data_IF_975862831560
#
_entry.id   IF_975862831560
#
_cell.length_a   1.000
_cell.length_b   1.000
_cell.length_c   1.000
_cell.angle_alpha   90.00
_cell.angle_beta   90.00
_cell.angle_gamma   90.00
#
_symmetry.space_group_name_H-M   'P 1'
#
loop_
_entity.id
_entity.type
_entity.pdbx_description
1 polymer ?
#
# COMPACT_ATOMS: atom_id res chain seq x y z
N UNK A 1 -8.94 1.49 18.43
CA UNK A 1 -7.82 0.26 17.83
C UNK A 1 -7.58 0.09 16.42
N UNK A 2 -6.52 0.31 15.57
CA UNK A 2 -6.64 0.04 13.55
C UNK A 2 -6.93 -1.59 13.80
N UNK A 3 -8.19 -1.41 13.08
CA UNK A 3 -9.28 -2.77 12.66
C UNK A 3 -7.82 -3.59 11.52
N UNK A 4 -7.76 -4.89 11.57
CA UNK A 4 -7.31 -5.69 10.58
C UNK A 4 -8.65 -6.20 9.90
N UNK A 5 -8.83 -5.87 8.79
CA UNK A 5 -9.78 -6.46 8.14
C UNK A 5 -8.85 -7.84 6.74
N UNK A 6 -9.44 -9.28 6.86
CA UNK A 6 -8.95 -10.09 6.11
C UNK A 6 -10.26 -10.64 5.19
N UNK A 7 -8.95 -11.21 4.21
CA UNK A 7 -10.35 -11.52 2.83
C UNK A 7 -9.02 -12.29 1.84
N UNK A 8 -9.62 -13.48 1.76
CA UNK A 8 -9.14 -14.22 0.81
C UNK A 8 -7.48 -14.80 0.86
N UNK A 9 -7.20 -14.45 1.92
CA UNK A 9 -5.65 -14.99 2.40
C UNK A 9 -4.61 -13.49 2.33
N UNK A 10 -5.45 -12.53 2.23
CA UNK A 10 -4.92 -10.78 2.51
C UNK A 10 -5.26 -10.13 3.48
N UNK A 11 -4.54 -9.66 4.53
CA UNK A 11 -4.68 -8.99 5.40
C UNK A 11 -4.69 -7.40 5.47
N UNK A 12 -5.21 -6.67 5.50
CA UNK A 12 -4.78 -5.03 5.95
C UNK A 12 -5.21 -4.53 7.13
N UNK A 13 -3.99 -3.44 7.81
CA UNK A 13 -4.26 -3.18 8.54
C UNK A 13 -3.86 -1.28 8.82
N UNK A 14 -4.60 -0.40 8.54
CA UNK A 14 -4.44 0.74 8.62
C UNK A 14 -4.13 1.45 10.12
N UNK A 15 -3.03 2.13 9.98
CA UNK A 15 -2.34 3.12 10.82
C UNK A 15 -2.74 4.73 10.51
N UNK A 16 -4.00 5.34 11.16
CA UNK A 16 -3.73 6.70 10.81
C UNK A 16 -2.76 7.86 11.77
N UNK A 17 -1.86 8.44 11.11
CA UNK A 17 -1.33 9.53 11.52
C UNK A 17 -2.07 10.87 11.21
N UNK A 18 -1.19 11.90 12.12
CA UNK A 18 -1.67 13.11 11.81
C UNK A 18 -1.56 13.54 10.12
N UNK A 19 -0.19 12.68 9.32
CA UNK A 19 -0.50 13.69 8.02
C UNK A 19 -0.45 12.47 7.27
N UNK A 20 -0.57 11.49 7.59
CA UNK A 20 -0.96 10.12 6.37
C UNK A 20 -1.10 9.30 7.21
N UNK A 21 -1.27 7.94 6.18
CA UNK A 21 -2.20 6.51 6.78
C UNK A 21 -0.86 5.45 6.27
N UNK A 22 -0.49 4.96 7.34
CA UNK A 22 0.19 3.90 6.90
C UNK A 22 -0.57 2.60 6.42
N UNK A 23 -0.05 1.80 5.73
CA UNK A 23 -1.05 0.69 5.59
C UNK A 23 -0.20 -0.83 5.38
N UNK A 24 -0.30 -1.53 6.35
CA UNK A 24 0.27 -2.45 6.50
C UNK A 24 -0.33 -3.91 5.85
N UNK A 25 0.27 -4.27 5.24
CA UNK A 25 -0.78 -5.70 4.27
C UNK A 25 0.47 -7.41 4.56
N UNK A 26 -0.45 -7.55 4.96
CA UNK A 26 0.28 -9.24 5.16
C UNK A 26 -0.99 -10.12 4.48
N UNK A 27 -0.05 -11.02 3.33
CA UNK A 27 -0.27 -12.04 2.38
C UNK A 27 -0.20 -13.52 3.03
N UNK A 28 -1.04 -14.94 2.73
CA UNK A 28 -0.53 -15.94 3.24
C UNK A 28 0.35 -16.65 1.91
N UNK A 29 1.12 -17.27 2.37
CA UNK A 29 2.47 -18.01 1.82
C UNK A 29 1.91 -18.46 0.50
N UNK A 30 0.53 -19.36 0.11
CA UNK A 30 -0.54 -19.66 -1.05
C UNK A 30 -0.57 -18.39 -1.66
N UNK A 31 -1.14 -17.03 -0.79
CA UNK A 31 -1.10 -16.03 -2.50
C UNK A 31 0.30 -15.60 -2.19
N UNK A 32 1.08 -15.98 -1.41
CA UNK A 32 2.75 -14.64 -2.32
C UNK A 32 3.04 -15.27 -3.49
N UNK A 33 3.07 -16.17 -3.93
CA UNK A 33 3.51 -17.17 -5.15
C UNK A 33 2.87 -17.21 -6.23
N UNK A 34 1.99 -16.45 -6.48
CA UNK A 34 1.64 -15.45 -7.84
C UNK A 34 1.61 -14.26 -7.40
N UNK A 35 1.84 -13.38 -6.35
CA UNK A 35 1.29 -12.01 -6.59
C UNK A 35 3.08 -11.33 -7.27
N UNK A 36 2.06 -10.51 -8.21
CA UNK A 36 3.16 -9.72 -8.71
C UNK A 36 3.20 -8.76 -8.49
N UNK A 37 1.77 -7.82 -7.80
CA UNK A 37 1.59 -6.06 -8.00
C UNK A 37 0.21 -6.40 -7.40
N UNK A 38 -0.10 -4.83 -6.84
CA UNK A 38 -1.19 -4.50 -6.02
C UNK A 38 -2.06 -3.12 -6.57
N UNK A 39 -2.97 -2.92 -6.24
CA UNK A 39 -3.48 -1.45 -6.42
C UNK A 39 -4.64 -1.16 -5.13
N UNK A 40 -4.53 0.16 -4.77
CA UNK A 40 -4.95 1.01 -3.45
C UNK A 40 -6.44 1.20 -4.07
N UNK A 41 -7.68 1.42 -3.91
CA UNK A 41 -9.09 2.15 -3.85
C UNK A 41 -8.99 2.39 -2.27
N UNK A 42 -9.24 3.40 -2.28
CA UNK A 42 -10.05 4.08 -1.20
C UNK A 42 -11.24 5.25 -0.83
N UNK A 43 -12.07 5.39 -0.64
CA UNK A 43 -13.21 5.74 -0.23
C UNK A 43 -12.66 7.02 0.55
N UNK A 44 -13.04 8.02 -0.11
CA UNK A 44 -13.00 9.81 0.32
C UNK A 44 -13.93 10.18 1.43
N UNK A 45 -13.35 10.49 2.43
CA UNK A 45 -14.52 10.08 4.06
C UNK A 45 -15.19 11.53 3.61
N UNK A 46 -14.81 12.61 3.00
CA UNK A 46 -15.34 13.73 2.78
C UNK A 46 -16.56 13.51 1.58
N UNK A 47 -16.11 13.20 0.55
CA UNK A 47 -17.21 13.21 -0.44
C UNK A 47 -18.19 11.96 -1.00
N UNK A 48 -17.51 10.56 -0.39
CA UNK A 48 -17.99 9.24 -0.53
C UNK A 48 -17.04 8.61 -1.43
N UNK A 49 -16.52 9.50 -2.46
CA UNK A 49 -16.25 8.98 -3.78
C UNK A 49 -15.46 7.65 -3.52
N UNK A 50 -15.33 6.69 -4.18
CA UNK A 50 -13.86 5.55 -4.23
C UNK A 50 -12.77 6.37 -5.22
N UNK A 51 -11.86 6.70 -4.97
CA UNK A 51 -10.67 7.29 -5.74
C UNK A 51 -9.49 5.73 -5.75
N UNK A 52 -9.13 5.50 -6.75
CA UNK A 52 -7.57 4.82 -7.18
C UNK A 52 -6.28 5.66 -6.12
N UNK A 53 -5.45 5.28 -4.74
CA UNK A 53 -4.37 5.74 -5.41
C UNK A 53 -3.23 5.92 -6.51
N UNK A 54 -2.60 6.96 -6.18
CA UNK A 54 -1.74 7.35 -7.44
C UNK A 54 -0.47 7.52 -6.99
N UNK A 55 0.63 6.66 -8.03
CA UNK A 55 1.73 6.62 -8.29
C UNK A 55 2.52 7.21 -9.01
N UNK A 56 3.93 7.36 -9.10
CA UNK A 56 4.40 8.69 -10.19
C UNK A 56 5.54 7.22 -11.34
N UNK A 57 5.57 5.87 -10.95
CA UNK A 57 6.22 5.33 -11.29
C UNK A 57 5.17 4.35 -12.63
N UNK A 58 5.23 4.95 -14.18
CA UNK A 58 4.88 4.40 -14.84
C UNK A 58 4.99 2.59 -15.13
N UNK A 59 3.66 2.05 -15.56
CA UNK A 59 4.07 0.43 -16.37
C UNK A 59 4.47 0.80 -17.35
N UNK A 60 5.63 -0.18 -18.10
CA UNK A 60 6.24 0.05 -19.45
C UNK A 60 5.56 0.00 -20.37
N UNK A 61 3.81 -0.73 -20.70
CA UNK A 61 3.15 -0.09 -21.35
C UNK A 61 2.00 1.06 -21.44
N UNK A 62 2.48 2.01 -20.24
CA UNK A 62 1.46 3.18 -19.89
C UNK A 62 2.35 4.30 -20.81
N UNK A 63 2.61 4.96 -22.39
CA UNK A 63 3.40 4.95 -23.11
C UNK A 63 2.98 6.57 -23.17
N UNK A 64 1.82 6.85 -22.69
CA UNK A 64 1.41 8.41 -22.15
C UNK A 64 1.33 9.35 -20.92
N UNK A 65 1.94 8.51 -19.98
CA UNK A 65 2.20 9.42 -18.80
C UNK A 65 3.37 10.34 -19.00
N UNK A 66 3.55 11.59 -19.07
CA UNK A 66 4.52 12.90 -18.59
C UNK A 66 5.24 12.28 -17.10
N UNK A 67 6.60 12.50 -17.24
CA UNK A 67 7.54 12.10 -16.29
C UNK A 67 6.48 13.41 -14.60
N UNK A 68 7.08 12.78 -13.62
CA UNK A 68 6.08 13.63 -12.28
C UNK A 68 4.52 13.66 -12.46
N UNK A 69 4.06 13.07 -13.38
CA UNK A 69 2.63 12.60 -13.48
C UNK A 69 1.49 11.77 -12.46
N UNK A 70 1.10 11.68 -11.77
CA UNK A 70 0.00 10.77 -11.10
C UNK A 70 -0.44 9.97 -11.88
N UNK A 71 -0.22 8.68 -11.98
CA UNK A 71 -0.78 7.87 -11.95
C UNK A 71 -1.83 6.96 -11.64
N UNK A 72 -3.00 6.88 -11.92
CA UNK A 72 -4.07 5.74 -10.82
C UNK A 72 -3.30 4.36 -10.80
N UNK A 73 -3.35 3.97 -9.60
CA UNK A 73 -2.85 2.51 -8.88
C UNK A 73 -3.56 0.90 -9.87
N UNK A 74 -4.83 1.18 -10.68
CA UNK A 74 -5.15 0.33 -11.33
C UNK A 74 -4.78 0.07 -12.62
N UNK A 75 -3.85 1.42 -13.13
CA UNK A 75 -3.18 1.75 -14.20
C UNK A 75 -1.92 1.48 -14.54
N UNK A 76 -1.26 2.24 -13.83
CA UNK A 76 0.22 1.59 -13.38
C UNK A 76 0.47 0.98 -11.60
N UNK A 77 0.18 -0.17 -11.46
CA UNK A 77 0.36 -0.96 -9.92
C UNK A 77 1.33 -0.40 -9.16
N UNK A 78 1.24 -0.88 -8.08
CA UNK A 78 2.42 -0.32 -6.98
C UNK A 78 3.40 -1.36 -7.07
N UNK A 79 4.66 -1.24 -7.74
CA UNK A 79 5.48 -2.08 -7.83
C UNK A 79 6.66 -2.05 -6.77
N UNK A 80 6.92 -0.75 -6.31
CA UNK A 80 7.78 -1.12 -5.19
C UNK A 80 7.36 -0.40 -3.62
N UNK A 81 7.68 -0.77 -2.91
CA UNK A 81 7.43 -0.34 -1.38
C UNK A 81 8.40 0.47 -0.98
N UNK A 82 8.49 2.15 -0.71
CA UNK A 82 9.52 3.01 -0.27
C UNK A 82 9.42 2.18 1.47
N UNK A 83 11.04 1.93 2.78
CA UNK A 83 10.70 1.56 3.40
C UNK A 83 11.09 3.12 4.27
N UNK A 84 10.47 3.31 5.05
CA UNK A 84 11.34 4.49 6.02
C UNK A 84 11.23 3.85 7.40
N UNK A 85 13.14 4.11 8.25
CA UNK A 85 12.73 3.88 9.06
C UNK A 85 12.89 5.64 10.38
N UNK A 86 11.92 5.11 10.96
CA UNK A 86 11.85 5.70 12.58
C UNK A 86 12.87 5.51 13.54
N UNK A 87 13.46 6.45 14.13
CA UNK A 87 14.34 6.32 15.55
C UNK A 87 13.43 5.88 16.69
N UNK A 88 12.22 6.31 16.71
CA UNK A 88 11.30 6.77 17.34
C UNK A 88 10.08 5.53 17.09
N UNK A 89 10.33 4.30 17.92
CA UNK A 89 10.08 2.89 17.99
C UNK A 89 8.55 3.26 18.00
N UNK A 90 8.04 2.78 16.54
CA UNK A 90 6.67 2.52 16.27
C UNK A 90 6.21 1.32 17.50
N UNK A 91 5.63 1.47 18.48
CA UNK A 91 4.89 0.13 19.18
C UNK A 91 3.60 0.43 18.65
N UNK A 92 3.78 -0.63 17.78
CA UNK A 92 2.47 -1.19 16.89
C UNK A 92 2.46 -2.61 17.22
N UNK A 93 1.87 -2.87 18.38
CA UNK A 93 1.82 -4.63 18.83
C UNK A 93 1.33 -5.11 17.67
N UNK A 94 2.44 -5.72 17.23
CA UNK A 94 2.10 -7.02 16.18
C UNK A 94 2.91 -6.47 14.62
N UNK A 95 3.88 -5.56 15.07
CA UNK A 95 4.94 -5.90 13.45
C UNK A 95 6.04 -5.77 13.87
N UNK A 96 6.86 -6.97 13.73
CA UNK A 96 8.23 -7.11 13.69
C UNK A 96 9.20 -7.10 12.85
N UNK A 97 9.95 -6.07 12.31
CA UNK A 97 10.70 -5.60 10.86
C UNK A 97 12.06 -6.67 11.81
N UNK A 98 12.21 -7.51 10.86
CA UNK A 98 13.72 -7.79 11.20
C UNK A 98 14.40 -8.11 10.25
N UNK A 99 15.92 -7.70 10.00
CA UNK A 99 16.46 -7.37 9.27
C UNK A 99 17.07 -8.97 8.84
N UNK A 100 16.71 -9.03 7.21
CA UNK A 100 17.21 -10.26 6.67
C UNK A 100 18.64 -10.21 6.38
N UNK A 101 19.66 -10.93 6.77
CA UNK A 101 21.14 -10.26 5.91
C UNK A 101 20.95 -11.39 4.91
#
# INVERSE_FOLDING_TARGET
MPQIVSQNGISVKAYAGTTGVMVAMNMTDSQRKDWLEFAIERINGRSGKKEWLTGMLPFFSSRQSRPGQPIPSHIAPIQRFRWFNTSDGFNSDGFKLTTVE
#
